data_IF_987736587974
#
_entry.id   IF_987736587974
#
_cell.length_a   1.000
_cell.length_b   1.000
_cell.length_c   1.000
_cell.angle_alpha   90.00
_cell.angle_beta   90.00
_cell.angle_gamma   90.00
#
_symmetry.space_group_name_H-M   'P 1'
#
loop_
_entity.id
_entity.type
_entity.pdbx_description
1 polymer ?
#
# COMPACT_ATOMS: atom_id res chain seq x y z
N UNK A 1 12.64 47.55 -62.54
CA UNK A 1 13.47 48.85 -61.47
C UNK A 1 12.96 47.96 -60.22
N UNK A 2 13.56 46.97 -60.07
CA UNK A 2 13.09 45.43 -59.06
C UNK A 2 14.46 45.45 -58.20
N UNK A 3 15.63 46.13 -57.66
CA UNK A 3 16.73 45.83 -56.58
C UNK A 3 17.30 46.70 -56.07
N UNK A 4 16.19 47.17 -55.52
CA UNK A 4 16.71 47.87 -54.09
C UNK A 4 16.47 47.85 -53.05
N UNK A 5 15.55 46.16 -53.07
CA UNK A 5 15.35 46.10 -51.74
C UNK A 5 15.61 44.52 -50.55
N UNK A 6 16.41 44.15 -51.47
CA UNK A 6 17.22 42.95 -51.01
C UNK A 6 18.33 43.26 -49.82
N UNK A 7 18.90 44.26 -49.93
CA UNK A 7 20.20 44.48 -49.06
C UNK A 7 19.76 45.39 -47.62
N UNK A 8 18.44 45.59 -47.79
CA UNK A 8 18.10 46.58 -46.64
C UNK A 8 17.01 45.39 -45.68
N UNK A 9 16.08 44.91 -46.25
CA UNK A 9 15.50 43.74 -45.89
C UNK A 9 16.76 42.72 -45.41
N UNK A 10 17.41 42.00 -45.71
CA UNK A 10 18.93 41.63 -45.04
C UNK A 10 19.34 42.15 -43.30
N UNK A 11 19.55 43.71 -43.67
CA UNK A 11 19.92 43.99 -42.52
C UNK A 11 19.22 43.96 -41.42
N UNK A 12 17.74 44.41 -41.97
CA UNK A 12 16.90 44.50 -40.66
C UNK A 12 16.30 43.26 -40.02
N UNK A 13 16.65 41.91 -40.71
CA UNK A 13 16.56 40.80 -40.40
C UNK A 13 17.71 40.53 -39.24
N UNK A 14 18.90 40.73 -39.56
CA UNK A 14 19.81 40.46 -38.86
C UNK A 14 19.85 41.19 -37.39
N UNK A 15 19.56 42.63 -37.50
CA UNK A 15 19.19 43.08 -36.39
C UNK A 15 17.95 42.54 -35.46
N UNK A 16 17.03 42.31 -36.23
CA UNK A 16 15.88 41.30 -35.14
C UNK A 16 16.63 40.24 -34.44
N UNK A 17 17.20 39.30 -35.04
CA UNK A 17 18.01 38.69 -34.73
C UNK A 17 18.87 38.29 -33.60
N UNK A 18 19.62 39.81 -33.67
CA UNK A 18 20.43 40.06 -32.70
C UNK A 18 19.83 40.65 -30.95
N UNK A 19 18.09 41.58 -31.55
CA UNK A 19 17.68 42.05 -30.53
C UNK A 19 16.71 40.65 -30.18
N UNK A 20 16.25 39.59 -30.68
CA UNK A 20 15.86 38.47 -29.85
C UNK A 20 16.93 37.42 -29.46
N UNK A 21 18.33 37.20 -29.91
CA UNK A 21 18.73 37.03 -29.27
C UNK A 21 19.47 37.40 -27.30
N UNK A 22 19.20 38.81 -27.34
CA UNK A 22 19.37 39.60 -26.77
C UNK A 22 18.38 39.56 -25.18
N UNK A 23 17.07 39.89 -26.05
CA UNK A 23 16.25 39.16 -25.26
C UNK A 23 16.03 37.95 -24.69
N UNK A 24 16.67 36.87 -25.67
CA UNK A 24 16.56 35.61 -24.82
C UNK A 24 17.27 35.37 -23.52
N UNK A 25 19.04 36.27 -24.13
CA UNK A 25 19.76 36.15 -22.89
C UNK A 25 19.19 36.84 -21.33
N UNK A 26 18.99 37.56 -21.83
CA UNK A 26 17.92 38.78 -20.38
C UNK A 26 16.73 38.19 -19.98
N UNK A 27 16.10 37.13 -20.80
CA UNK A 27 15.00 36.15 -20.04
C UNK A 27 15.51 34.86 -19.25
N UNK A 28 16.84 34.55 -19.90
CA UNK A 28 17.81 33.37 -19.30
C UNK A 28 18.54 33.97 -17.81
N UNK A 29 18.58 35.06 -18.33
CA UNK A 29 19.54 35.73 -17.14
C UNK A 29 18.23 36.22 -15.85
N UNK A 30 17.33 36.68 -15.96
CA UNK A 30 16.62 36.72 -14.91
C UNK A 30 16.04 35.55 -14.93
N UNK A 31 15.64 34.34 -15.11
CA UNK A 31 15.22 33.05 -14.79
C UNK A 31 16.46 32.88 -13.55
N UNK A 32 17.94 33.06 -13.57
CA UNK A 32 18.97 32.53 -13.35
C UNK A 32 18.81 33.62 -11.65
N UNK A 33 18.67 34.68 -11.81
CA UNK A 33 18.52 35.57 -10.79
C UNK A 33 17.43 35.66 -9.91
N UNK A 34 16.24 35.84 -10.58
CA UNK A 34 14.40 35.09 -10.02
C UNK A 34 14.38 33.65 -9.35
N UNK A 35 15.47 33.01 -9.16
CA UNK A 35 15.79 31.43 -8.60
C UNK A 35 14.60 30.65 -9.23
N UNK A 36 14.48 30.56 -10.82
CA UNK A 36 13.98 30.02 -10.85
C UNK A 36 14.93 28.76 -11.24
N UNK A 37 15.99 28.03 -11.20
CA UNK A 37 17.09 27.61 -10.82
C UNK A 37 17.49 27.29 -9.19
N UNK A 38 16.54 28.05 -8.39
CA UNK A 38 15.99 27.55 -6.59
C UNK A 38 16.14 26.20 -6.84
N UNK A 39 16.66 25.44 -5.63
CA UNK A 39 17.17 23.90 -5.34
C UNK A 39 15.75 24.03 -4.79
N UNK A 40 14.78 22.56 -6.17
CA UNK A 40 14.12 22.61 -5.16
C UNK A 40 14.45 20.92 -4.67
N UNK A 41 14.03 20.92 -3.44
CA UNK A 41 14.56 20.00 -2.95
C UNK A 41 13.42 19.92 -1.32
N UNK A 42 12.62 18.87 -1.40
CA UNK A 42 11.73 18.70 -0.04
C UNK A 42 12.47 17.57 0.69
N UNK A 43 12.28 17.81 2.43
CA UNK A 43 13.11 17.04 3.33
C UNK A 43 11.45 16.59 4.38
N UNK A 44 11.57 15.10 4.58
CA UNK A 44 10.71 14.96 5.19
C UNK A 44 10.89 13.97 6.52
N UNK A 45 11.07 14.10 7.61
CA UNK A 45 11.42 13.51 8.81
C UNK A 45 10.32 12.63 9.78
N UNK A 46 10.65 11.16 9.83
CA UNK A 46 9.79 10.52 10.38
C UNK A 46 10.38 9.53 11.25
N UNK A 47 10.09 9.84 12.86
CA UNK A 47 10.82 9.45 13.73
C UNK A 47 9.98 7.98 14.00
N UNK A 48 10.63 7.26 14.65
CA UNK A 48 10.00 5.71 15.07
C UNK A 48 10.84 5.32 16.09
N UNK A 49 10.13 5.44 16.76
CA UNK A 49 10.38 4.63 18.90
C UNK A 49 10.25 3.14 18.29
N UNK A 50 11.40 2.61 18.93
CA UNK A 50 11.37 1.51 19.27
C UNK A 50 11.13 0.66 20.83
N UNK A 51 11.01 0.51 20.86
CA UNK A 51 10.51 -0.64 22.90
C UNK A 51 11.91 -1.47 22.59
N UNK A 52 12.68 -0.37 23.78
CA UNK A 52 13.58 -1.69 24.89
C UNK A 52 13.24 -2.23 26.13
N UNK A 53 12.81 -1.38 27.20
CA UNK A 53 12.50 -1.69 28.26
C UNK A 53 11.09 -1.16 28.24
N UNK A 54 10.71 -1.09 30.01
CA UNK A 54 9.50 -1.08 30.06
C UNK A 54 9.25 0.97 30.28
N UNK A 55 10.49 1.62 30.41
CA UNK A 55 10.27 2.88 30.81
C UNK A 55 11.18 3.69 29.71
N UNK A 56 12.31 2.73 28.68
CA UNK A 56 12.87 3.61 27.80
C UNK A 56 12.47 2.92 26.58
N UNK A 57 12.88 4.02 25.28
CA UNK A 57 12.93 3.46 23.90
C UNK A 57 13.97 3.88 23.18
N UNK A 58 14.33 2.79 21.91
CA UNK A 58 15.39 3.80 21.02
C UNK A 58 14.60 4.58 20.23
N UNK A 59 15.34 5.77 19.75
CA UNK A 59 14.66 6.53 18.60
C UNK A 59 15.28 6.11 17.44
N UNK A 60 15.03 6.02 16.51
CA UNK A 60 15.06 6.00 14.83
C UNK A 60 14.69 6.84 14.33
N UNK A 61 15.65 7.69 13.35
CA UNK A 61 15.39 8.75 12.71
C UNK A 61 15.14 8.50 10.81
N UNK A 62 14.00 8.71 10.63
CA UNK A 62 14.19 8.56 9.01
C UNK A 62 13.86 9.65 8.19
N UNK A 63 15.00 9.52 7.31
CA UNK A 63 15.05 10.98 6.66
C UNK A 63 14.90 10.79 5.18
N UNK A 64 13.50 11.47 4.32
CA UNK A 64 13.55 11.13 2.98
C UNK A 64 13.80 12.75 2.20
N UNK A 65 14.74 12.55 1.39
CA UNK A 65 15.05 13.79 0.64
C UNK A 65 14.66 13.52 -0.92
N UNK A 66 14.09 14.39 -1.03
CA UNK A 66 13.55 14.28 -2.82
C UNK A 66 13.58 15.50 -3.50
N UNK A 67 14.42 15.16 -4.25
CA UNK A 67 15.00 16.12 -5.39
C UNK A 67 14.03 16.16 -6.57
N UNK A 68 13.72 17.17 -6.56
CA UNK A 68 12.52 17.49 -8.17
C UNK A 68 13.38 17.63 -9.12
N UNK A 69 12.57 17.96 -10.37
CA UNK A 69 13.56 18.48 -11.37
C UNK A 69 14.05 18.88 -11.90
N UNK A 70 14.91 19.95 -11.22
CA UNK A 70 16.05 21.00 -11.46
C UNK A 70 17.40 20.57 -10.83
N UNK A 71 18.68 20.83 -11.30
CA UNK A 71 20.07 20.53 -11.19
C UNK A 71 19.93 19.53 -10.15
N UNK A 72 21.50 19.13 -9.92
CA UNK A 72 21.90 18.59 -9.20
C UNK A 72 22.14 19.10 -7.45
N UNK A 73 22.49 18.78 -6.64
CA UNK A 73 22.57 19.07 -5.04
C UNK A 73 24.19 18.10 -4.77
N UNK A 74 24.48 19.10 -4.30
CA UNK A 74 25.71 17.96 -3.75
C UNK A 74 25.39 18.92 -1.68
N UNK A 75 25.12 17.08 -0.74
CA UNK A 75 24.38 17.43 0.58
C UNK A 75 25.91 16.81 0.79
N UNK A 76 26.16 18.07 1.67
CA UNK A 76 27.45 18.70 2.52
C UNK A 76 27.53 18.08 4.05
N UNK A 77 26.63 17.95 4.43
CA UNK A 77 26.06 17.55 6.05
C UNK A 77 24.59 17.64 6.19
N UNK A 78 24.38 16.11 7.51
CA UNK A 78 23.19 16.17 8.01
C UNK A 78 22.84 15.96 9.62
N UNK A 79 22.18 16.57 10.14
CA UNK A 79 22.08 16.53 11.58
C UNK A 79 20.91 16.59 12.13
N UNK A 80 20.30 15.81 13.21
CA UNK A 80 19.60 15.73 13.72
C UNK A 80 19.88 16.05 15.24
N UNK A 81 18.95 17.33 15.38
CA UNK A 81 18.87 17.45 16.73
C UNK A 81 17.56 17.12 17.62
N UNK A 82 17.88 16.81 19.05
CA UNK A 82 16.60 16.33 19.26
C UNK A 82 16.78 16.75 20.88
N UNK A 83 15.17 17.59 20.64
CA UNK A 83 15.46 18.49 22.54
C UNK A 83 13.79 17.85 22.89
N UNK A 84 14.16 18.08 24.49
CA UNK A 84 12.90 17.64 25.23
C UNK A 84 11.42 18.41 25.45
N UNK A 85 10.39 18.37 26.09
CA UNK A 85 9.35 19.24 26.18
C UNK A 85 9.68 20.56 26.65
N UNK A 86 10.58 20.65 27.59
CA UNK A 86 10.85 21.74 28.15
C UNK A 86 12.33 22.42 26.87
N UNK A 87 12.43 21.96 26.03
CA UNK A 87 13.74 22.42 25.04
C UNK A 87 14.90 22.11 25.45
N UNK A 88 15.22 21.58 26.43
CA UNK A 88 16.47 20.95 26.89
C UNK A 88 16.76 20.31 25.78
N UNK A 89 17.81 20.61 25.16
CA UNK A 89 18.70 19.24 24.12
C UNK A 89 19.09 18.33 24.71
N UNK A 90 18.69 17.40 24.44
CA UNK A 90 19.27 15.78 25.02
C UNK A 90 20.65 15.12 23.68
N UNK A 91 20.29 15.40 22.11
CA UNK A 91 21.80 14.95 21.73
C UNK A 91 21.40 15.27 20.37
N UNK A 92 22.54 15.43 19.92
CA UNK A 92 22.86 15.57 18.39
C UNK A 92 23.39 14.77 17.47
N UNK A 93 23.13 14.30 17.05
CA UNK A 93 23.66 12.80 15.97
C UNK A 93 23.93 13.50 14.58
N UNK A 94 24.75 13.02 13.64
CA UNK A 94 24.83 13.07 12.74
C UNK A 94 24.48 11.80 11.47
N UNK A 95 23.93 11.90 10.56
CA UNK A 95 23.60 11.09 9.73
C UNK A 95 24.95 10.32 8.98
N UNK A 96 25.28 9.07 8.79
CA UNK A 96 26.20 8.68 8.31
C UNK A 96 25.61 8.53 7.18
N UNK A 97 26.36 9.27 6.04
CA UNK A 97 25.87 8.61 4.40
C UNK A 97 27.20 8.86 3.49
N UNK A 98 28.33 8.29 4.44
CA UNK A 98 29.57 7.82 3.59
C UNK A 98 28.90 6.96 2.32
N UNK A 99 30.07 7.64 1.07
CA UNK A 99 29.68 6.48 -0.30
C UNK A 99 30.19 5.88 0.12
N UNK A 100 29.50 3.88 0.08
CA UNK A 100 29.90 3.17 -0.16
C UNK A 100 31.66 2.38 -0.94
N UNK A 101 32.56 2.29 -0.41
CA UNK A 101 33.59 1.89 -1.44
C UNK A 101 33.61 1.06 -2.64
N UNK A 102 33.91 1.55 -3.89
CA UNK A 102 33.98 1.07 -5.09
C UNK A 102 35.32 0.85 -5.27
N UNK A 103 35.80 -0.43 -5.14
CA UNK A 103 37.32 -0.33 -5.96
C UNK A 103 36.89 -0.14 -7.38
N UNK A 104 37.53 1.08 -7.61
CA UNK A 104 37.88 1.65 -8.80
C UNK A 104 38.85 0.74 -10.04
N UNK A 105 38.26 -0.23 -10.61
CA UNK A 105 38.93 -0.74 -11.80
C UNK A 105 39.70 -0.10 -12.52
N UNK A 106 41.25 0.09 -12.23
CA UNK A 106 41.46 1.29 -13.22
C UNK A 106 41.58 0.69 -14.27
N UNK A 107 40.90 1.45 -15.58
CA UNK A 107 40.77 2.02 -16.49
C UNK A 107 41.05 0.52 -17.39
N UNK A 108 40.23 -0.38 -17.96
CA UNK A 108 39.76 -0.74 -18.98
C UNK A 108 38.27 -1.58 -19.39
N UNK A 109 38.20 -2.95 -18.44
CA UNK A 109 37.12 -3.27 -18.62
C UNK A 109 36.73 -4.05 -17.53
N UNK A 110 36.25 -4.22 -16.42
CA UNK A 110 35.78 -4.68 -15.43
C UNK A 110 34.36 -4.22 -14.61
N UNK A 111 33.27 -5.67 -14.07
CA UNK A 111 32.49 -5.24 -13.22
C UNK A 111 32.82 -4.57 -11.52
N UNK A 112 32.89 -3.55 -11.12
CA UNK A 112 33.12 -3.26 -10.11
C UNK A 112 32.70 -3.96 -8.50
N UNK A 113 33.59 -3.89 -7.77
CA UNK A 113 33.06 -4.40 -6.57
C UNK A 113 32.80 -3.44 -5.30
N UNK A 114 31.56 -3.79 -5.00
CA UNK A 114 31.18 -2.15 -3.81
C UNK A 114 31.48 -3.14 -2.64
N UNK A 115 32.46 -2.36 -1.78
CA UNK A 115 33.38 -2.58 -0.67
C UNK A 115 32.92 -1.63 1.08
N UNK A 116 31.86 -2.20 2.02
CA UNK A 116 31.19 -1.39 3.31
C UNK A 116 32.11 -0.79 3.58
N UNK A 117 33.97 -1.41 4.01
CA UNK A 117 34.77 -1.41 4.43
C UNK A 117 35.69 -0.43 4.27
N UNK A 118 35.42 0.61 3.11
CA UNK A 118 36.05 1.21 2.50
C UNK A 118 35.80 2.54 2.19
N UNK A 119 35.69 3.58 3.13
CA UNK A 119 35.15 5.01 3.03
C UNK A 119 35.81 5.64 2.29
N UNK A 120 34.66 6.30 1.26
CA UNK A 120 35.26 7.11 0.00
C UNK A 120 35.34 8.30 0.52
N UNK A 121 36.52 9.12 0.74
CA UNK A 121 36.79 10.44 1.16
C UNK A 121 36.05 11.47 0.35
N UNK A 122 35.35 11.28 -0.75
CA UNK A 122 34.86 12.85 -1.21
C UNK A 122 32.79 12.71 -0.35
N UNK A 123 33.58 13.65 1.13
CA UNK A 123 32.14 13.85 2.05
C UNK A 123 30.56 14.67 1.24
N UNK A 124 30.54 13.83 0.24
CA UNK A 124 29.21 14.53 -0.58
C UNK A 124 28.50 13.51 -0.95
N UNK A 125 27.29 13.55 -1.01
CA UNK A 125 26.28 13.21 -1.79
C UNK A 125 25.34 13.77 -2.94
N UNK A 126 25.71 13.37 -3.80
CA UNK A 126 24.87 14.04 -5.24
C UNK A 126 23.68 13.74 -5.44
N UNK A 127 22.67 14.78 -4.72
CA UNK A 127 21.24 13.71 -5.48
C UNK A 127 21.13 14.12 -6.76
N UNK A 128 20.86 13.24 -8.06
CA UNK A 128 20.64 13.85 -8.60
C UNK A 128 18.87 14.51 -9.07
N UNK A 129 18.38 14.74 -10.57
CA UNK A 129 17.16 15.29 -10.63
C UNK A 129 16.17 14.24 -10.44
N UNK A 130 15.12 14.34 -9.93
CA UNK A 130 14.11 13.65 -9.82
C UNK A 130 14.59 12.71 -8.66
N UNK A 131 15.46 12.36 -8.10
CA UNK A 131 15.88 11.28 -7.28
C UNK A 131 15.19 11.06 -5.89
N UNK A 132 14.91 10.37 -5.43
CA UNK A 132 14.25 10.38 -3.72
C UNK A 132 15.81 9.07 -2.89
N UNK A 133 16.01 9.85 -1.83
CA UNK A 133 17.08 9.26 -0.97
C UNK A 133 16.46 9.07 0.31
N UNK A 134 16.48 7.92 1.13
CA UNK A 134 16.19 7.77 2.32
C UNK A 134 17.59 7.05 2.98
N UNK A 135 17.56 8.19 4.29
CA UNK A 135 18.86 7.77 5.00
C UNK A 135 17.78 7.55 6.74
N UNK A 136 18.65 7.21 7.23
CA UNK A 136 18.40 6.51 8.75
C UNK A 136 19.27 6.51 9.40
N UNK A 137 19.31 7.26 10.40
CA UNK A 137 20.33 7.59 11.73
C UNK A 137 19.77 7.04 13.02
N UNK A 138 20.33 6.64 13.79
CA UNK A 138 19.78 5.78 14.95
C UNK A 138 20.58 6.51 16.18
N UNK A 139 19.38 6.63 17.02
CA UNK A 139 20.11 7.52 17.98
C UNK A 139 20.71 6.49 19.42
N UNK A 140 21.69 7.21 20.04
CA UNK A 140 23.08 6.46 20.74
C UNK A 140 22.13 6.25 22.20
N UNK A 141 21.85 7.63 22.56
CA UNK A 141 21.03 7.87 23.86
C UNK A 141 19.71 6.94 23.79
N UNK A 142 19.38 6.41 24.97
CA UNK A 142 17.94 5.99 25.22
C UNK A 142 16.98 6.52 25.23
N UNK A 143 15.97 6.80 25.10
CA UNK A 143 14.82 8.29 25.50
C UNK A 143 13.85 7.31 26.43
N UNK A 144 13.43 8.42 27.28
CA UNK A 144 12.18 7.64 28.18
C UNK A 144 10.77 7.79 27.36
N UNK A 145 10.10 6.58 27.43
CA UNK A 145 8.94 6.31 26.40
C UNK A 145 7.64 7.16 26.72
N UNK A 146 7.42 7.67 27.90
CA UNK A 146 6.61 9.11 28.29
C UNK A 146 6.39 10.34 27.39
N UNK A 147 7.51 10.31 27.40
CA UNK A 147 7.87 12.06 27.22
C UNK A 147 7.69 12.20 25.69
N UNK A 148 7.64 13.47 25.19
CA UNK A 148 7.26 14.26 23.56
C UNK A 148 8.87 14.49 23.74
N UNK A 149 9.26 14.16 22.69
CA UNK A 149 10.85 14.80 21.96
C UNK A 149 10.33 15.84 20.75
N UNK A 150 11.30 16.20 20.47
CA UNK A 150 11.26 17.37 19.16
C UNK A 150 12.16 16.89 18.80
N UNK A 151 12.57 16.48 16.94
CA UNK A 151 13.35 16.15 16.25
C UNK A 151 13.43 16.67 15.39
N UNK A 152 14.51 17.81 15.34
CA UNK A 152 15.00 18.82 14.27
C UNK A 152 16.27 18.26 13.41
N UNK A 153 15.66 18.14 11.95
CA UNK A 153 16.83 17.60 11.15
C UNK A 153 17.17 19.06 9.99
N UNK A 154 18.42 19.33 10.01
CA UNK A 154 19.27 20.19 9.28
C UNK A 154 19.87 19.32 8.30
N UNK A 155 19.81 20.10 7.06
CA UNK A 155 20.51 19.03 5.53
C UNK A 155 21.36 20.66 5.13
N UNK A 156 22.24 20.88 5.02
CA UNK A 156 23.19 21.23 4.80
C UNK A 156 23.72 20.61 2.86
N UNK A 157 23.62 21.55 1.55
CA UNK A 157 23.98 21.62 0.89
C UNK A 157 24.48 22.28 -0.12
N UNK A 158 24.69 22.38 -1.43
CA UNK A 158 25.38 23.09 -2.66
C UNK A 158 24.73 22.89 -3.87
N UNK A 159 24.24 23.71 -4.22
CA UNK A 159 24.14 23.88 -5.60
C UNK A 159 25.26 24.05 -6.52
N UNK A 160 25.14 23.33 -7.78
CA UNK A 160 26.52 24.07 -9.21
C UNK A 160 26.39 25.14 -9.30
N UNK A 161 25.38 25.84 -9.74
CA UNK A 161 25.64 27.41 -9.78
C UNK A 161 25.71 28.28 -8.48
N UNK A 162 25.51 27.89 -7.42
CA UNK A 162 25.57 28.70 -6.14
C UNK A 162 26.90 28.45 -5.35
N UNK A 163 27.57 29.75 -5.22
CA UNK A 163 28.64 29.70 -4.10
C UNK A 163 28.09 29.27 -2.95
N UNK A 164 26.89 29.61 -2.43
CA UNK A 164 26.38 29.58 -1.65
C UNK A 164 25.97 28.41 -0.95
N UNK A 165 25.77 27.85 0.38
CA UNK A 165 25.14 26.48 0.87
C UNK A 165 24.32 26.77 1.11
N UNK A 166 23.33 25.83 0.69
CA UNK A 166 21.32 26.55 1.00
C UNK A 166 21.67 24.83 2.08
N UNK A 167 20.46 25.60 2.89
CA UNK A 167 20.41 25.05 4.30
C UNK A 167 18.74 24.63 4.28
N UNK A 168 18.24 23.24 4.19
CA UNK A 168 16.76 22.91 4.47
C UNK A 168 16.70 22.40 6.21
N UNK A 169 15.43 22.59 6.36
CA UNK A 169 15.21 22.51 7.93
C UNK A 169 13.84 21.64 7.87
N UNK A 170 13.94 20.64 8.74
CA UNK A 170 12.03 20.29 8.86
C UNK A 170 12.14 19.79 10.59
N UNK A 171 10.97 19.73 11.27
CA UNK A 171 11.29 19.68 12.68
C UNK A 171 9.83 18.54 12.73
N UNK A 172 10.03 17.53 13.69
CA UNK A 172 8.77 16.52 13.89
C UNK A 172 8.84 16.18 14.80
N UNK A 173 7.25 16.03 16.01
CA UNK A 173 7.83 15.78 17.26
C UNK A 173 7.38 14.11 17.37
N UNK A 174 8.04 13.45 18.10
CA UNK A 174 8.10 11.83 18.23
C UNK A 174 7.72 11.81 19.37
N UNK A 175 5.99 11.41 19.38
CA UNK A 175 4.93 11.19 20.15
C UNK A 175 5.15 9.60 21.06
N UNK A 176 5.02 9.45 22.44
CA UNK A 176 5.23 8.41 23.01
C UNK A 176 4.12 7.40 22.15
N UNK A 177 4.66 6.09 22.44
CA UNK A 177 4.05 4.94 21.72
C UNK A 177 2.72 4.70 23.10
N UNK A 178 1.96 4.95 22.41
CA UNK A 178 1.05 4.90 23.56
C UNK A 178 -0.03 3.48 23.34
N UNK A 179 0.31 2.95 24.64
CA UNK A 179 -0.07 1.47 24.57
C UNK A 179 -1.57 1.56 24.17
N UNK A 180 -2.47 2.06 23.79
CA UNK A 180 -3.62 2.62 23.41
C UNK A 180 -3.73 2.14 21.53
N UNK A 181 -2.42 2.57 21.15
CA UNK A 181 -2.28 2.24 19.56
C UNK A 181 -1.95 0.85 19.09
N UNK A 182 -1.16 0.37 20.20
CA UNK A 182 -1.04 -1.01 19.89
C UNK A 182 -2.38 -1.81 20.09
N UNK A 183 -3.10 -1.53 21.46
CA UNK A 183 -4.05 -2.18 21.60
C UNK A 183 -5.46 -2.01 20.69
N UNK A 184 -5.33 -0.89 20.06
CA UNK A 184 -6.07 -0.56 19.14
C UNK A 184 -6.03 -1.17 17.55
N UNK A 185 -4.84 -1.39 17.40
CA UNK A 185 -4.52 -2.57 16.28
C UNK A 185 -4.71 -3.69 16.47
N UNK A 186 -4.66 -4.14 17.85
CA UNK A 186 -4.83 -5.63 18.03
C UNK A 186 -6.80 -6.03 18.26
N UNK A 187 -6.91 -4.76 18.86
CA UNK A 187 -8.40 -4.58 18.85
C UNK A 187 -9.25 -4.76 17.60
N UNK A 188 -8.73 -4.46 16.59
CA UNK A 188 -9.01 -3.53 14.87
C UNK A 188 -8.59 -5.59 14.21
N UNK A 189 -7.69 -5.95 14.43
CA UNK A 189 -7.67 -7.32 14.47
C UNK A 189 -8.15 -8.02 14.87
N UNK A 190 -8.78 -8.05 15.98
CA UNK A 190 -9.55 -9.35 16.50
C UNK A 190 -11.05 -9.30 16.14
N UNK A 191 -11.69 -7.59 15.67
CA UNK A 191 -12.77 -7.60 15.40
C UNK A 191 -12.65 -8.21 13.58
N UNK A 192 -11.93 -8.13 13.53
CA UNK A 192 -11.76 -8.40 11.65
C UNK A 192 -11.63 -10.00 11.92
N UNK A 193 -10.84 -10.92 13.11
CA UNK A 193 -11.55 -12.07 12.77
C UNK A 193 -12.24 -12.49 13.06
N UNK A 194 -13.00 -12.28 14.43
CA UNK A 194 -14.49 -12.20 14.47
C UNK A 194 -15.70 -12.33 13.72
N UNK A 195 -15.63 -10.98 12.73
CA UNK A 195 -16.37 -10.79 11.45
C UNK A 195 -16.20 -12.02 11.04
N UNK A 196 -14.90 -12.40 10.45
CA UNK A 196 -14.72 -13.73 9.29
C UNK A 196 -15.90 -14.97 10.01
N UNK A 197 -15.49 -15.26 11.28
CA UNK A 197 -15.96 -16.18 12.18
C UNK A 197 -17.48 -16.70 12.03
N UNK A 198 -18.14 -14.88 12.44
CA UNK A 198 -19.69 -15.03 12.13
C UNK A 198 -20.39 -15.46 10.70
N UNK A 199 -19.51 -14.94 9.63
CA UNK A 199 -20.00 -15.21 8.53
C UNK A 199 -19.62 -16.70 7.76
N UNK A 200 -18.73 -17.32 8.25
CA UNK A 200 -18.18 -18.63 8.23
C UNK A 200 -19.89 -19.79 9.24
N UNK A 201 -19.79 -19.53 10.43
CA UNK A 201 -20.75 -19.50 10.92
C UNK A 201 -22.49 -19.63 10.57
N UNK A 202 -22.51 -18.35 9.68
CA UNK A 202 -23.75 -18.09 8.71
C UNK A 202 -23.67 -19.26 7.69
N UNK A 203 -22.98 -19.06 7.26
CA UNK A 203 -22.92 -20.06 5.89
C UNK A 203 -23.22 -21.12 5.92
N UNK A 204 -22.36 -21.92 7.21
CA UNK A 204 -22.42 -23.12 7.38
C UNK A 204 -24.19 -23.89 8.20
N UNK A 205 -24.31 -22.30 9.51
CA UNK A 205 -26.06 -23.00 9.40
C UNK A 205 -26.84 -22.40 8.43
N UNK A 206 -26.79 -22.05 7.41
CA UNK A 206 -27.64 -21.95 5.88
C UNK A 206 -27.35 -23.14 5.22
N UNK A 207 -26.32 -23.68 5.30
CA UNK A 207 -25.90 -25.04 4.44
C UNK A 207 -26.74 -26.29 4.82
N UNK A 208 -26.36 -26.52 6.30
CA UNK A 208 -27.07 -27.14 7.04
C UNK A 208 -28.16 -27.21 6.94
N UNK A 209 -29.31 -26.02 7.39
CA UNK A 209 -30.67 -26.19 7.28
C UNK A 209 -31.28 -26.27 5.73
N UNK A 210 -30.42 -26.00 4.53
CA UNK A 210 -30.68 -26.00 3.34
C UNK A 210 -30.41 -28.05 3.55
N UNK A 211 -29.64 -28.38 3.88
CA UNK A 211 -29.76 -29.76 3.59
C UNK A 211 -30.58 -30.70 4.25
N UNK A 212 -30.97 -30.06 5.71
CA UNK A 212 -32.34 -30.78 6.56
C UNK A 212 -33.22 -30.06 5.45
N UNK A 213 -34.05 -29.60 4.98
CA UNK A 213 -35.02 -28.90 3.80
C UNK A 213 -34.77 -29.68 2.62
N UNK A 214 -33.74 -30.37 2.06
CA UNK A 214 -33.83 -31.13 1.28
C UNK A 214 -34.14 -32.91 2.02
N UNK A 215 -33.65 -32.96 2.60
CA UNK A 215 -33.80 -34.33 3.45
C UNK A 215 -35.21 -34.95 3.62
N UNK A 216 -35.81 -33.66 4.56
CA UNK A 216 -37.23 -33.67 4.60
C UNK A 216 -38.22 -33.81 3.53
N UNK A 217 -38.00 -33.03 2.32
CA UNK A 217 -38.20 -32.76 1.36
C UNK A 217 -38.44 -34.10 0.11
N UNK A 218 -37.37 -35.16 0.63
CA UNK A 218 -36.84 -36.35 -0.14
C UNK A 218 -37.88 -37.53 0.61
N UNK A 219 -37.80 -37.41 1.95
CA UNK A 219 -38.83 -38.23 2.65
C UNK A 219 -40.05 -38.06 2.21
N UNK A 220 -40.78 -36.32 2.51
CA UNK A 220 -41.85 -36.70 2.20
C UNK A 220 -42.48 -37.14 0.87
N UNK A 221 -41.84 -36.77 -0.59
CA UNK A 221 -41.94 -37.62 -1.30
C UNK A 221 -41.89 -39.07 -1.53
N UNK A 222 -41.33 -39.52 -0.56
CA UNK A 222 -41.01 -41.04 -0.97
C UNK A 222 -41.97 -41.66 0.05
N UNK A 223 -42.65 -41.28 1.29
CA UNK A 223 -44.27 -41.19 1.91
C UNK A 223 -45.20 -41.17 1.01
N UNK A 224 -45.66 -40.08 0.43
CA UNK A 224 -45.94 -40.04 -0.48
C UNK A 224 -46.54 -40.76 -1.96
N UNK A 225 -45.00 -41.40 -2.23
CA UNK A 225 -45.06 -42.63 -3.34
C UNK A 225 -45.50 -43.66 -2.88
N UNK A 226 -45.09 -43.74 -1.29
CA UNK A 226 -45.67 -45.89 -0.93
C UNK A 226 -46.85 -45.30 -0.43
N UNK A 227 -47.64 -44.16 0.09
CA UNK A 227 -49.32 -44.50 0.00
C UNK A 227 -49.77 -44.30 -1.24
N UNK A 228 -49.68 -43.62 -2.40
CA UNK A 228 -50.28 -43.82 -3.35
C UNK A 228 -50.21 -45.04 -4.36
N UNK A 229 -49.18 -45.97 -3.90
CA UNK A 229 -48.90 -47.41 -4.49
C UNK A 229 -49.87 -48.25 -3.32
N UNK A 230 -49.91 -48.19 -2.30
CA UNK A 230 -51.10 -48.81 -1.37
C UNK A 230 -52.04 -48.65 -1.69
N UNK A 231 -52.37 -47.45 -1.85
CA UNK A 231 -53.87 -47.22 -2.14
C UNK A 231 -54.44 -47.61 -3.65
N UNK A 232 -53.17 -47.51 -4.47
CA UNK A 232 -53.54 -48.31 -6.10
C UNK A 232 -53.53 -49.81 -5.95
N UNK A 233 -53.03 -50.54 -5.06
CA UNK A 233 -53.22 -51.78 -4.36
C UNK A 233 -54.45 -52.16 -3.73
N UNK A 234 -54.83 -51.25 -3.08
CA UNK A 234 -56.31 -51.30 -1.83
C UNK A 234 -57.23 -51.42 -3.31
N UNK A 235 -57.56 -50.61 -4.25
CA UNK A 235 -58.52 -50.59 -5.24
C UNK A 235 -58.44 -51.30 -6.20
N UNK A 236 -57.31 -51.76 -6.22
CA UNK A 236 -57.19 -53.31 -7.57
C UNK A 236 -57.77 -54.81 -6.41
N UNK A 237 -57.41 -54.94 -5.37
CA UNK A 237 -57.85 -55.66 -4.34
C UNK A 237 -59.31 -55.43 -4.54
N UNK A 238 -60.15 -54.24 -3.94
CA UNK A 238 -61.75 -54.13 -3.98
C UNK A 238 -62.13 -54.44 -5.19
N UNK A 239 -61.76 -53.66 -6.69
CA UNK A 239 -62.32 -54.50 -7.75
C UNK A 239 -62.28 -55.64 -8.21
N UNK A 240 -61.46 -56.64 -8.00
CA UNK A 240 -60.84 -57.95 -8.01
C UNK A 240 -62.21 -58.83 -7.17
N UNK A 241 -62.12 -58.19 -5.92
CA UNK A 241 -63.33 -58.72 -5.33
C UNK A 241 -64.64 -58.30 -5.37
N UNK A 242 -64.99 -57.01 -5.95
CA UNK A 242 -66.38 -57.05 -6.40
C UNK A 242 -66.51 -57.60 -7.67
N UNK A 243 -65.49 -58.01 -8.53
CA UNK A 243 -66.10 -59.16 -9.96
C UNK A 243 -65.91 -60.39 -9.12
N UNK A 244 -65.31 -61.09 -8.23
CA UNK A 244 -65.55 -61.80 -8.18
C UNK A 244 -67.02 -62.46 -6.79
N UNK A 245 -67.51 -61.12 -6.19
CA UNK A 245 -69.31 -61.74 -5.89
C UNK A 245 -69.79 -61.78 -6.81
N UNK A 246 -69.90 -60.52 -7.98
CA UNK A 246 -70.79 -60.30 -9.25
C UNK A 246 -70.85 -62.00 -9.95
N UNK A 247 -69.52 -62.71 -10.18
CA UNK A 247 -69.71 -63.92 -10.69
C UNK A 247 -70.47 -64.81 -9.92
N UNK A 248 -70.32 -64.78 -8.42
CA UNK A 248 -70.84 -65.86 -7.62
C UNK A 248 -72.16 -65.06 -7.28
N UNK A 249 -72.77 -63.98 -7.38
CA UNK A 249 -74.02 -64.11 -7.65
C UNK A 249 -74.95 -64.14 -8.72
N UNK A 250 -74.31 -64.25 -9.83
CA UNK A 250 -74.43 -65.07 -11.17
C UNK A 250 -74.94 -66.49 -11.71
N UNK A 251 -73.89 -67.34 -10.71
CA UNK A 251 -73.34 -68.28 -10.65
C UNK A 251 -74.76 -68.93 -9.52
N UNK A 252 -75.23 -68.41 -8.52
CA UNK A 252 -76.00 -68.57 -7.26
C UNK A 252 -77.76 -68.67 -7.95
N UNK A 253 -78.05 -67.69 -9.81
CA UNK A 253 -79.14 -67.68 -9.89
C UNK A 253 -79.41 -68.80 -10.96
N UNK A 254 -78.45 -69.61 -11.07
CA UNK A 254 -78.81 -70.81 -12.51
C UNK A 254 -79.09 -72.22 -11.27
N UNK A 255 -80.79 -71.84 -12.03
CA UNK A 255 -81.83 -73.29 -11.18
C UNK A 255 -80.90 -74.24 -10.73
N UNK A 256 -80.80 -75.08 -9.99
CA UNK A 256 -80.38 -76.69 -10.09
C UNK A 256 -81.19 -77.61 -10.54
N UNK A 257 -80.98 -78.81 -11.31
CA UNK A 257 -81.90 -79.33 -11.98
C UNK A 257 -82.70 -80.05 -11.29
N UNK A 258 -83.89 -80.06 -11.48
CA UNK A 258 -84.55 -81.19 -10.71
C UNK A 258 -84.18 -82.87 -10.91
N UNK A 259 -84.24 -83.26 -9.93
CA UNK A 259 -83.84 -84.61 -9.87
C UNK A 259 -85.19 -85.15 -9.88
N UNK A 260 -85.56 -85.80 -11.07
CA UNK A 260 -86.59 -86.44 -11.15
C UNK A 260 -86.25 -88.20 -11.55
N UNK A 261 -87.35 -88.54 -10.27
CA UNK A 261 -87.56 -89.82 -10.10
C UNK A 261 -86.33 -90.77 -9.51
#
# INVERSE_FOLDING_TARGET
MFLLNASSAGNILSILQIAALIAAFLFFLLKVVSGYLLIDMSVEVTPKRVKCDDKEDYLVIGLKLEKHQNCSVNIHDIAANITDSDGKKITTEKFKFEKVGCDSIRRFFGLGKIEWEKENKSGYITLAPREVTHLVCNIKEKIKSDEIYKVEVAVLGKGWFRPAISRWYCSVASLPNSEDQSQLKQLKNDIGSLKKEIVNLKVEQQTELKNDICSLKTELQNDIGSLKTEFKNDIGSLKTEIVGLKTKQTNAKEPTPKSNN
#
